data_IF_574348533633
#
_entry.id   IF_574348533633
#
_cell.length_a   1.000
_cell.length_b   1.000
_cell.length_c   1.000
_cell.angle_alpha   90.00
_cell.angle_beta   90.00
_cell.angle_gamma   90.00
#
_symmetry.space_group_name_H-M   'P 1'
#
loop_
_entity.id
_entity.type
_entity.pdbx_description
1 polymer ?
2 water ?
#
# COMPACT_ATOMS: atom_id res chain seq x y z
N UNK A 17 11.42 2.72 6.44
CA UNK A 17 11.41 3.54 7.70
C UNK A 17 11.11 5.05 7.54
N UNK A 18 11.35 5.63 6.36
CA UNK A 18 11.10 7.06 6.12
C UNK A 18 10.01 7.27 5.07
N UNK A 19 9.49 8.50 5.01
CA UNK A 19 8.25 8.83 4.29
C UNK A 19 7.08 7.97 4.80
N UNK A 20 6.93 7.86 6.14
CA UNK A 20 5.94 6.93 6.66
C UNK A 20 4.48 7.38 6.43
N UNK A 21 4.25 8.68 6.27
CA UNK A 21 2.89 9.18 5.98
C UNK A 21 2.38 8.65 4.64
N UNK A 22 3.24 8.67 3.62
CA UNK A 22 2.87 8.21 2.28
C UNK A 22 2.58 6.70 2.26
N UNK A 23 3.37 5.94 3.02
CA UNK A 23 3.18 4.48 3.11
C UNK A 23 1.87 4.11 3.78
N UNK A 24 1.56 4.82 4.88
CA UNK A 24 0.33 4.58 5.65
C UNK A 24 -0.90 5.00 4.84
N UNK A 25 -0.80 6.17 4.19
CA UNK A 25 -1.86 6.67 3.29
C UNK A 25 -2.14 5.65 2.19
N UNK A 26 -1.08 5.08 1.63
CA UNK A 26 -1.19 4.06 0.59
C UNK A 26 -1.82 2.78 1.10
N UNK A 27 -1.35 2.29 2.25
CA UNK A 27 -1.90 1.07 2.86
C UNK A 27 -3.39 1.23 3.17
N UNK A 28 -3.75 2.33 3.82
CA UNK A 28 -5.15 2.59 4.19
C UNK A 28 -6.06 2.75 2.98
N UNK A 29 -5.55 3.40 1.94
CA UNK A 29 -6.29 3.56 0.68
C UNK A 29 -6.58 2.22 0.00
N UNK A 30 -5.55 1.37 -0.11
CA UNK A 30 -5.71 0.03 -0.68
C UNK A 30 -6.64 -0.83 0.14
N UNK A 31 -6.49 -0.78 1.46
CA UNK A 31 -7.32 -1.55 2.36
C UNK A 31 -8.80 -1.17 2.28
N UNK A 32 -9.08 0.13 2.25
CA UNK A 32 -10.45 0.64 2.22
C UNK A 32 -11.03 0.81 0.81
N UNK A 33 -10.23 0.51 -0.22
CA UNK A 33 -10.66 0.58 -1.61
C UNK A 33 -11.05 2.01 -1.99
N UNK A 34 -10.12 2.92 -1.71
CA UNK A 34 -10.28 4.36 -1.91
C UNK A 34 -9.12 4.81 -2.78
N UNK A 35 -9.37 5.78 -3.67
CA UNK A 35 -8.30 6.41 -4.47
C UNK A 35 -7.32 7.08 -3.51
N UNK A 36 -6.02 6.96 -3.77
CA UNK A 36 -5.00 7.43 -2.82
C UNK A 36 -5.09 8.93 -2.51
N UNK A 37 -5.40 9.75 -3.51
CA UNK A 37 -5.54 11.21 -3.29
C UNK A 37 -6.92 11.64 -2.76
N UNK A 38 -7.84 10.69 -2.59
CA UNK A 38 -9.11 10.92 -1.88
C UNK A 38 -9.03 10.62 -0.38
N UNK A 39 -7.98 9.93 0.07
CA UNK A 39 -7.87 9.55 1.48
C UNK A 39 -7.52 10.74 2.38
N UNK A 40 -8.32 10.92 3.43
CA UNK A 40 -8.12 11.96 4.43
C UNK A 40 -7.55 11.31 5.70
N UNK A 41 -6.29 11.63 6.01
CA UNK A 41 -5.59 11.06 7.17
C UNK A 41 -6.14 11.50 8.53
N UNK A 42 -6.84 12.64 8.56
CA UNK A 42 -7.44 13.17 9.79
C UNK A 42 -8.93 12.84 9.98
N UNK A 43 -9.53 12.11 9.02
CA UNK A 43 -10.93 11.73 9.11
C UNK A 43 -11.11 10.51 10.02
N UNK A 44 -12.22 10.49 10.75
CA UNK A 44 -12.61 9.31 11.53
C UNK A 44 -12.88 8.15 10.58
N UNK A 45 -12.16 7.04 10.77
CA UNK A 45 -12.22 5.90 9.85
C UNK A 45 -13.59 5.24 9.78
N UNK A 46 -14.25 5.12 10.93
CA UNK A 46 -15.59 4.54 11.00
C UNK A 46 -16.65 5.40 10.28
N UNK A 47 -16.54 6.71 10.39
CA UNK A 47 -17.50 7.63 9.77
C UNK A 47 -17.25 7.82 8.27
N UNK A 48 -16.03 8.22 7.92
CA UNK A 48 -15.67 8.52 6.53
C UNK A 48 -15.67 7.29 5.61
N UNK A 49 -15.17 6.17 6.12
CA UNK A 49 -14.93 4.96 5.31
C UNK A 49 -15.64 3.70 5.80
N UNK A 50 -16.60 3.85 6.71
CA UNK A 50 -17.41 2.71 7.22
C UNK A 50 -16.59 1.55 7.79
N UNK A 51 -15.46 1.87 8.42
CA UNK A 51 -14.63 0.89 9.12
C UNK A 51 -15.43 0.28 10.28
N UNK A 52 -15.44 -1.05 10.36
CA UNK A 52 -16.06 -1.77 11.49
C UNK A 52 -15.00 -2.54 12.28
N UNK A 54 -14.32 -5.81 12.66
CA UNK A 54 -13.64 -6.87 11.91
C UNK A 54 -12.56 -6.30 11.00
N UNK A 55 -12.88 -5.23 10.27
CA UNK A 55 -11.94 -4.58 9.35
C UNK A 55 -10.73 -3.99 10.08
N UNK A 56 -10.97 -3.36 11.23
CA UNK A 56 -9.89 -2.77 12.03
C UNK A 56 -8.89 -3.83 12.52
N UNK A 57 -9.42 -4.99 12.92
CA UNK A 57 -8.58 -6.14 13.28
C UNK A 57 -7.77 -6.65 12.07
N UNK A 58 -8.41 -6.71 10.90
CA UNK A 58 -7.73 -7.10 9.65
C UNK A 58 -6.68 -6.08 9.22
N UNK A 59 -6.98 -4.79 9.37
CA UNK A 59 -6.01 -3.72 9.09
C UNK A 59 -4.75 -3.88 9.96
N UNK A 60 -4.95 -4.18 11.24
CA UNK A 60 -3.83 -4.38 12.18
C UNK A 60 -2.92 -5.51 11.74
N UNK A 61 -3.51 -6.62 11.24
CA UNK A 61 -2.72 -7.74 10.70
C UNK A 61 -1.88 -7.34 9.48
N UNK A 62 -2.41 -6.49 8.61
CA UNK A 62 -1.65 -5.96 7.47
C UNK A 62 -0.51 -5.04 7.91
N UNK A 63 -0.77 -4.20 8.92
CA UNK A 63 0.25 -3.31 9.47
C UNK A 63 1.38 -4.15 10.08
N UNK A 64 1.00 -5.17 10.85
CA UNK A 64 1.96 -6.10 11.44
C UNK A 64 2.86 -6.78 10.41
N UNK A 65 2.25 -7.24 9.32
CA UNK A 65 2.98 -7.87 8.22
C UNK A 65 3.89 -6.90 7.48
N UNK A 66 3.33 -5.75 7.08
CA UNK A 66 4.05 -4.80 6.22
C UNK A 66 5.24 -4.11 6.89
N UNK A 67 5.13 -3.85 8.19
CA UNK A 67 6.20 -3.20 8.95
C UNK A 67 7.00 -4.13 9.85
N UNK A 68 6.50 -5.33 10.11
CA UNK A 68 7.19 -6.30 10.97
C UNK A 68 7.19 -5.87 12.42
N UNK A 69 6.00 -5.46 12.90
CA UNK A 69 5.82 -5.03 14.28
C UNK A 69 4.65 -5.80 14.90
N UNK A 70 4.52 -5.68 16.21
CA UNK A 70 3.43 -6.32 16.97
C UNK A 70 2.38 -5.27 17.33
N UNK A 71 1.12 -5.67 17.31
CA UNK A 71 0.00 -4.80 17.65
C UNK A 71 -1.04 -5.56 18.47
N UNK A 72 -1.28 -5.10 19.69
CA UNK A 72 -2.33 -5.65 20.56
C UNK A 72 -3.67 -5.03 20.22
N UNK A 73 -4.75 -5.68 20.65
CA UNK A 73 -6.11 -5.16 20.48
C UNK A 73 -6.32 -3.83 21.22
N UNK A 74 -5.70 -3.71 22.39
CA UNK A 74 -5.69 -2.46 23.14
C UNK A 74 -5.09 -1.30 22.35
N UNK A 75 -4.00 -1.57 21.64
CA UNK A 75 -3.31 -0.55 20.84
C UNK A 75 -4.11 -0.11 19.61
N UNK A 76 -4.61 -1.06 18.82
CA UNK A 76 -5.33 -0.72 17.57
C UNK A 76 -6.75 -0.21 17.78
N UNK A 77 -7.32 -0.40 18.97
CA UNK A 77 -8.64 0.18 19.30
C UNK A 77 -8.61 1.71 19.27
N UNK A 78 -7.44 2.30 19.56
CA UNK A 78 -7.23 3.74 19.48
C UNK A 78 -6.96 4.30 18.06
N UNK A 79 -6.95 3.44 17.04
CA UNK A 79 -6.77 3.87 15.66
C UNK A 79 -8.08 4.42 15.09
N UNK A 80 -8.41 5.63 15.50
CA UNK A 80 -9.64 6.30 15.07
C UNK A 80 -9.49 6.97 13.72
N UNK A 81 -8.28 7.45 13.42
CA UNK A 81 -7.95 8.07 12.14
C UNK A 81 -6.69 7.45 11.56
N UNK A 82 -6.42 7.79 10.31
CA UNK A 82 -5.18 7.38 9.65
C UNK A 82 -3.94 7.90 10.35
N UNK A 83 -4.04 9.10 10.90
CA UNK A 83 -2.93 9.73 11.62
C UNK A 83 -2.56 8.96 12.90
N UNK A 84 -3.55 8.40 13.59
CA UNK A 84 -3.29 7.54 14.74
C UNK A 84 -2.51 6.29 14.36
N UNK A 85 -2.82 5.71 13.19
CA UNK A 85 -2.12 4.53 12.70
C UNK A 85 -0.67 4.91 12.39
N UNK A 86 -0.49 6.03 11.69
CA UNK A 86 0.84 6.57 11.37
C UNK A 86 1.73 6.80 12.59
N UNK A 87 1.20 7.51 13.59
CA UNK A 87 1.98 7.86 14.77
C UNK A 87 2.33 6.66 15.64
N UNK A 88 1.42 5.68 15.71
CA UNK A 88 1.72 4.43 16.39
C UNK A 88 2.85 3.68 15.67
N UNK A 89 2.74 3.55 14.35
CA UNK A 89 3.74 2.84 13.55
C UNK A 89 5.10 3.54 13.62
N UNK A 90 5.12 4.86 13.51
CA UNK A 90 6.38 5.63 13.58
C UNK A 90 7.15 5.41 14.88
N UNK A 91 6.43 5.49 16.00
CA UNK A 91 7.04 5.29 17.32
C UNK A 91 7.42 3.83 17.57
N UNK A 92 6.61 2.91 17.03
CA UNK A 92 6.92 1.47 17.09
C UNK A 92 8.20 1.12 16.33
N UNK A 93 8.42 1.78 15.19
CA UNK A 93 9.66 1.60 14.41
C UNK A 93 10.89 2.26 15.05
N UNK A 94 10.70 3.37 15.75
CA UNK A 94 11.80 4.02 16.49
C UNK A 94 12.29 3.17 17.67
N UNK A 95 11.37 2.45 18.32
CA UNK A 95 11.73 1.51 19.39
C UNK A 95 12.53 0.33 18.83
N UNK B 18 2.64 13.27 -5.85
CA UNK B 18 4.07 12.82 -6.04
C UNK B 18 4.47 11.76 -5.00
N UNK B 19 5.78 11.46 -4.90
CA UNK B 19 6.31 10.30 -4.17
C UNK B 19 5.79 8.97 -4.75
N UNK B 20 5.79 8.84 -6.09
CA UNK B 20 5.29 7.61 -6.70
C UNK B 20 6.16 6.38 -6.41
N UNK B 21 7.46 6.60 -6.17
CA UNK B 21 8.38 5.52 -5.84
C UNK B 21 7.95 4.78 -4.57
N UNK B 22 7.63 5.55 -3.53
CA UNK B 22 7.20 4.98 -2.24
C UNK B 22 5.80 4.37 -2.32
N UNK B 23 4.91 4.98 -3.11
CA UNK B 23 3.57 4.43 -3.31
C UNK B 23 3.59 3.09 -4.04
N UNK B 24 4.37 3.00 -5.12
CA UNK B 24 4.50 1.77 -5.91
C UNK B 24 5.15 0.65 -5.08
N UNK B 25 6.25 0.99 -4.40
CA UNK B 25 6.93 0.05 -3.49
C UNK B 25 5.96 -0.51 -2.45
N UNK B 26 5.14 0.37 -1.85
CA UNK B 26 4.13 -0.02 -0.86
C UNK B 26 3.01 -0.89 -1.46
N UNK B 27 2.53 -0.52 -2.64
CA UNK B 27 1.49 -1.29 -3.33
C UNK B 27 1.96 -2.71 -3.64
N UNK B 28 3.15 -2.82 -4.23
CA UNK B 28 3.72 -4.11 -4.59
C UNK B 28 4.00 -4.99 -3.37
N UNK B 29 4.46 -4.38 -2.28
CA UNK B 29 4.69 -5.09 -1.02
C UNK B 29 3.41 -5.69 -0.45
N UNK B 30 2.34 -4.89 -0.43
CA UNK B 30 1.02 -5.35 0.02
C UNK B 30 0.46 -6.45 -0.88
N UNK B 31 0.55 -6.24 -2.18
CA UNK B 31 0.04 -7.19 -3.17
C UNK B 31 0.75 -8.54 -3.07
N UNK B 32 2.08 -8.52 -3.03
CA UNK B 32 2.90 -9.73 -2.94
C UNK B 32 3.02 -10.29 -1.52
N UNK B 33 2.47 -9.59 -0.53
CA UNK B 33 2.41 -10.05 0.85
C UNK B 33 3.82 -10.25 1.41
N UNK B 34 4.61 -9.17 1.36
CA UNK B 34 5.94 -9.16 1.97
C UNK B 34 6.19 -7.85 2.72
N UNK B 35 7.19 -7.89 3.61
CA UNK B 35 7.62 -6.71 4.38
C UNK B 35 8.06 -5.63 3.40
N UNK B 36 7.68 -4.38 3.66
CA UNK B 36 7.96 -3.26 2.75
C UNK B 36 9.47 -3.07 2.52
N UNK B 37 10.25 -3.11 3.59
CA UNK B 37 11.72 -2.98 3.48
C UNK B 37 12.45 -4.18 2.86
N UNK B 38 11.73 -5.30 2.63
CA UNK B 38 12.25 -6.44 1.88
C UNK B 38 11.97 -6.40 0.37
N UNK B 39 11.09 -5.51 -0.08
CA UNK B 39 10.78 -5.41 -1.51
C UNK B 39 11.93 -4.73 -2.27
N UNK B 40 12.34 -5.35 -3.37
CA UNK B 40 13.42 -4.87 -4.23
C UNK B 40 12.82 -4.35 -5.55
N UNK B 41 12.85 -3.03 -5.73
CA UNK B 41 12.30 -2.39 -6.94
C UNK B 41 13.03 -2.76 -8.24
N UNK B 42 14.30 -3.15 -8.13
CA UNK B 42 15.10 -3.53 -9.31
C UNK B 42 15.06 -5.03 -9.65
N UNK B 43 14.45 -5.83 -8.78
CA UNK B 43 14.36 -7.28 -8.98
C UNK B 43 13.30 -7.65 -10.02
N UNK B 44 13.59 -8.69 -10.79
CA UNK B 44 12.64 -9.29 -11.73
C UNK B 44 11.47 -9.88 -10.92
N UNK B 45 10.25 -9.41 -11.20
CA UNK B 45 9.07 -9.77 -10.41
C UNK B 45 8.77 -11.26 -10.43
N UNK B 46 8.92 -11.87 -11.61
CA UNK B 46 8.70 -13.30 -11.78
C UNK B 46 9.74 -14.14 -11.03
N UNK B 47 11.00 -13.72 -11.11
CA UNK B 47 12.10 -14.41 -10.44
C UNK B 47 12.01 -14.29 -8.91
N UNK B 48 12.00 -13.06 -8.42
CA UNK B 48 12.07 -12.78 -6.98
C UNK B 48 10.79 -13.14 -6.24
N UNK B 49 9.64 -12.81 -6.82
CA UNK B 49 8.35 -12.92 -6.12
C UNK B 49 7.34 -13.89 -6.73
N UNK B 50 7.76 -14.66 -7.73
CA UNK B 50 6.92 -15.68 -8.37
C UNK B 50 5.62 -15.09 -8.96
N UNK B 51 5.74 -13.87 -9.48
CA UNK B 51 4.63 -13.16 -10.13
C UNK B 51 4.34 -13.79 -11.48
N UNK B 52 3.18 -14.43 -11.59
CA UNK B 52 2.71 -14.98 -12.87
C UNK B 52 1.89 -13.94 -13.65
N UNK B 54 -1.44 -13.99 -14.49
CA UNK B 54 -2.75 -13.73 -13.88
C UNK B 54 -2.65 -12.76 -12.71
N UNK B 55 -1.62 -12.92 -11.88
CA UNK B 55 -1.33 -11.98 -10.78
C UNK B 55 -0.96 -10.58 -11.29
N UNK B 56 -0.31 -10.53 -12.45
CA UNK B 56 0.05 -9.26 -13.09
C UNK B 56 -1.21 -8.47 -13.51
N UNK B 57 -2.23 -9.18 -13.96
CA UNK B 57 -3.54 -8.59 -14.24
C UNK B 57 -4.27 -8.13 -12.98
N UNK B 58 -4.19 -8.94 -11.92
CA UNK B 58 -4.77 -8.58 -10.62
C UNK B 58 -4.09 -7.33 -10.02
N UNK B 59 -2.77 -7.23 -10.19
CA UNK B 59 -2.02 -6.03 -9.80
C UNK B 59 -2.50 -4.80 -10.58
N UNK B 60 -2.69 -4.97 -11.90
CA UNK B 60 -3.15 -3.88 -12.77
C UNK B 60 -4.49 -3.29 -12.30
N UNK B 61 -5.40 -4.14 -11.83
CA UNK B 61 -6.69 -3.69 -11.29
C UNK B 61 -6.52 -2.80 -10.05
N UNK B 62 -5.58 -3.16 -9.17
CA UNK B 62 -5.25 -2.36 -7.99
C UNK B 62 -4.59 -1.02 -8.38
N UNK B 63 -3.70 -1.05 -9.36
CA UNK B 63 -3.07 0.17 -9.90
C UNK B 63 -4.13 1.13 -10.46
N UNK B 64 -5.12 0.58 -11.16
CA UNK B 64 -6.20 1.39 -11.76
C UNK B 64 -7.06 2.11 -10.70
N UNK B 65 -7.46 1.39 -9.67
CA UNK B 65 -8.29 1.95 -8.59
C UNK B 65 -7.54 3.00 -7.76
N UNK B 66 -6.30 2.69 -7.37
CA UNK B 66 -5.53 3.54 -6.46
C UNK B 66 -5.07 4.87 -7.06
N UNK B 67 -4.61 4.84 -8.30
CA UNK B 67 -4.15 6.05 -9.00
C UNK B 67 -5.22 6.71 -9.88
N UNK B 68 -6.27 5.96 -10.24
CA UNK B 68 -7.34 6.48 -11.08
C UNK B 68 -6.94 6.60 -12.54
N UNK B 69 -6.37 5.52 -13.07
CA UNK B 69 -5.89 5.46 -14.46
C UNK B 69 -6.38 4.19 -15.15
N UNK B 70 -6.22 4.14 -16.48
CA UNK B 70 -6.55 2.95 -17.27
C UNK B 70 -5.27 2.19 -17.62
N UNK B 71 -5.35 0.86 -17.59
CA UNK B 71 -4.22 -0.02 -17.94
C UNK B 71 -4.73 -1.14 -18.87
N UNK B 72 -4.17 -1.22 -20.07
CA UNK B 72 -4.51 -2.28 -21.04
C UNK B 72 -3.68 -3.53 -20.74
N UNK B 73 -4.01 -4.63 -21.42
CA UNK B 73 -3.28 -5.90 -21.27
C UNK B 73 -1.85 -5.82 -21.81
N UNK B 74 -1.66 -5.15 -22.94
CA UNK B 74 -0.34 -5.02 -23.56
C UNK B 74 0.63 -4.20 -22.71
N UNK B 75 0.09 -3.23 -21.97
CA UNK B 75 0.90 -2.37 -21.10
C UNK B 75 1.43 -3.13 -19.87
N UNK B 76 0.54 -3.81 -19.15
CA UNK B 76 0.94 -4.48 -17.91
C UNK B 76 1.80 -5.74 -18.10
N UNK B 77 1.77 -6.35 -19.28
CA UNK B 77 2.62 -7.50 -19.59
C UNK B 77 4.10 -7.15 -19.75
N UNK B 78 4.39 -5.87 -19.98
CA UNK B 78 5.77 -5.35 -20.01
C UNK B 78 6.37 -5.06 -18.63
N UNK B 79 5.57 -5.18 -17.56
CA UNK B 79 6.04 -4.92 -16.20
C UNK B 79 6.89 -6.08 -15.67
N UNK B 80 8.20 -5.99 -15.92
CA UNK B 80 9.17 -7.01 -15.49
C UNK B 80 9.73 -6.73 -14.10
N UNK B 81 9.82 -5.44 -13.72
CA UNK B 81 10.30 -5.03 -12.41
C UNK B 81 9.34 -4.02 -11.78
N UNK B 82 9.52 -3.78 -10.49
CA UNK B 82 8.81 -2.71 -9.79
C UNK B 82 9.09 -1.35 -10.40
N UNK B 83 10.35 -1.14 -10.82
CA UNK B 83 10.76 0.09 -11.49
C UNK B 83 10.02 0.34 -12.81
N UNK B 84 9.80 -0.72 -13.59
CA UNK B 84 9.02 -0.62 -14.83
C UNK B 84 7.57 -0.21 -14.55
N UNK B 85 7.00 -0.70 -13.45
CA UNK B 85 5.65 -0.30 -13.02
C UNK B 85 5.63 1.18 -12.63
N UNK B 86 6.68 1.62 -11.93
CA UNK B 86 6.84 3.04 -11.55
C UNK B 86 6.90 3.97 -12.74
N UNK B 87 7.71 3.62 -13.74
CA UNK B 87 7.90 4.45 -14.93
C UNK B 87 6.60 4.64 -15.73
N UNK B 88 5.82 3.57 -15.85
CA UNK B 88 4.52 3.63 -16.52
C UNK B 88 3.53 4.52 -15.78
N UNK B 89 3.39 4.32 -14.46
CA UNK B 89 2.47 5.10 -13.64
C UNK B 89 2.85 6.59 -13.63
N UNK B 90 4.15 6.89 -13.62
CA UNK B 90 4.63 8.28 -13.72
C UNK B 90 4.23 8.95 -15.03
N UNK B 91 4.36 8.23 -16.15
CA UNK B 91 3.95 8.74 -17.46
C UNK B 91 2.43 8.90 -17.59
N UNK B 92 1.69 7.96 -17.01
CA UNK B 92 0.22 7.99 -17.01
C UNK B 92 -0.37 9.18 -16.25
N UNK B 93 0.23 9.50 -15.09
CA UNK B 93 -0.22 10.65 -14.29
C UNK B 93 0.09 12.01 -14.91
N UNK B 94 1.14 12.09 -15.74
CA UNK B 94 1.47 13.31 -16.49
C UNK B 94 0.39 13.61 -17.54
#
# INVERSE_FOLDING_TARGET
GSSHHHHHHSGDPASMNNHPEVKIKTILSLFLNINIDDFNMDANLADAYDMDXTELADLAKEIEKEFGISVTKSQFSHWETGRAVLDFVSSSLNDKN
GSSHHHHHHSGDPASMNNHPEVKIKTILSLFLNINIDDFNMDANLADAYDMDXTELADLAKEIEKEFGISVTKSQFSHWETGRAVLDFVSSSLNDKN
#
